data_IF_329614333991
#
_entry.id   IF_329614333991
#
_cell.length_a   1.000
_cell.length_b   1.000
_cell.length_c   1.000
_cell.angle_alpha   90.00
_cell.angle_beta   90.00
_cell.angle_gamma   90.00
#
_symmetry.space_group_name_H-M   'P 1'
#
loop_
_entity.id
_entity.type
_entity.pdbx_description
1 polymer ?
#
# COMPACT_ATOMS: atom_id res chain seq x y z
N UNK A 1 18.63 -13.65 -39.14
CA UNK A 1 19.13 -13.09 -38.09
C UNK A 1 18.37 -11.47 -37.59
N UNK A 2 17.79 -11.87 -36.87
CA UNK A 2 16.70 -10.41 -37.02
C UNK A 2 16.54 -10.22 -35.87
N UNK A 3 17.39 -9.33 -35.12
CA UNK A 3 16.97 -9.35 -33.13
C UNK A 3 15.37 -8.97 -33.20
N UNK A 4 14.71 -9.28 -31.95
CA UNK A 4 13.06 -8.60 -31.44
C UNK A 4 13.10 -7.29 -31.73
N UNK A 5 12.32 -6.53 -31.31
CA UNK A 5 12.09 -5.43 -31.28
C UNK A 5 11.87 -4.83 -29.32
N UNK A 6 13.04 -4.12 -28.60
CA UNK A 6 12.66 -3.16 -27.72
C UNK A 6 11.42 -2.99 -26.75
N UNK A 7 12.09 -3.26 -25.86
CA UNK A 7 11.05 -3.44 -24.31
C UNK A 7 10.35 -2.54 -24.53
N UNK A 8 8.74 -2.42 -24.05
CA UNK A 8 7.84 -1.65 -24.12
C UNK A 8 7.19 -1.43 -22.89
N UNK A 9 8.44 -1.46 -21.25
CA UNK A 9 8.29 -1.13 -20.15
C UNK A 9 8.99 -0.01 -19.40
N UNK A 10 9.77 0.56 -20.13
CA UNK A 10 10.66 1.70 -20.04
C UNK A 10 10.50 2.82 -19.85
N UNK A 11 9.22 3.29 -18.93
CA UNK A 11 8.48 4.72 -18.48
C UNK A 11 8.82 4.99 -17.27
N UNK A 12 9.15 6.28 -16.53
CA UNK A 12 9.47 6.43 -15.29
C UNK A 12 8.34 6.06 -14.22
N UNK A 13 7.10 5.81 -14.26
CA UNK A 13 6.21 4.96 -13.36
C UNK A 13 6.65 3.70 -13.33
N UNK A 14 6.63 2.60 -14.37
CA UNK A 14 7.32 1.74 -14.21
C UNK A 14 8.71 1.48 -13.57
N UNK A 15 9.64 1.98 -13.20
CA UNK A 15 11.00 2.30 -12.60
C UNK A 15 10.40 2.44 -11.21
N UNK A 16 9.88 3.34 -10.74
CA UNK A 16 9.75 3.42 -9.62
C UNK A 16 8.27 2.71 -8.93
N UNK A 17 7.32 1.79 -9.82
CA UNK A 17 7.31 0.55 -9.31
C UNK A 17 8.11 -0.56 -8.97
N UNK A 18 8.82 -0.31 -9.99
CA UNK A 18 9.51 -1.92 -9.90
C UNK A 18 10.35 -1.85 -9.18
N UNK A 19 11.23 -0.80 -8.67
CA UNK A 19 11.92 -0.20 -7.33
C UNK A 19 11.05 -0.68 -6.21
N UNK A 20 10.32 -0.24 -6.26
CA UNK A 20 9.41 -0.49 -4.87
C UNK A 20 9.20 -2.16 -4.73
N UNK A 21 8.45 -2.63 -5.89
CA UNK A 21 8.18 -4.21 -6.11
C UNK A 21 9.98 -4.68 -5.46
N UNK A 22 10.49 -4.40 -5.93
CA UNK A 22 11.68 -4.75 -5.32
C UNK A 22 12.24 -4.71 -3.77
N UNK A 23 12.13 -3.57 -3.24
CA UNK A 23 12.25 -3.02 -2.05
C UNK A 23 11.37 -4.30 -1.22
N UNK A 24 9.81 -4.06 -1.42
CA UNK A 24 9.13 -4.79 -0.83
C UNK A 24 9.40 -6.03 -0.40
N UNK A 25 9.93 -6.70 -1.66
CA UNK A 25 9.98 -8.36 -1.63
C UNK A 25 11.71 -8.84 -1.02
N UNK A 26 12.46 -7.80 -1.14
CA UNK A 26 13.97 -8.39 -0.93
C UNK A 26 13.96 -7.33 0.55
N UNK A 27 13.65 -6.17 0.88
CA UNK A 27 14.16 -5.57 2.08
C UNK A 27 13.36 -5.95 3.30
N UNK A 28 12.09 -6.06 2.73
CA UNK A 28 10.86 -6.36 3.81
C UNK A 28 10.07 -7.55 3.70
N UNK A 29 10.43 -8.85 2.94
CA UNK A 29 10.22 -9.69 3.10
C UNK A 29 8.56 -10.00 2.64
N UNK A 30 7.79 -9.37 1.86
CA UNK A 30 6.41 -9.23 1.21
C UNK A 30 6.35 -10.36 0.65
N UNK A 31 5.27 -11.19 0.43
CA UNK A 31 4.78 -12.13 0.10
C UNK A 31 3.90 -11.71 -1.12
N UNK A 32 3.93 -12.72 -1.76
CA UNK A 32 2.22 -12.53 -2.67
C UNK A 32 2.28 -11.45 -3.44
N UNK A 33 3.52 -11.06 -4.26
CA UNK A 33 3.75 -9.61 -4.61
C UNK A 33 3.22 -10.14 -6.41
N UNK A 34 2.16 -8.84 -6.64
CA UNK A 34 1.64 -8.52 -8.03
C UNK A 34 1.52 -7.48 -8.05
N UNK A 35 2.02 -6.87 -9.41
CA UNK A 35 1.59 -5.68 -10.41
C UNK A 35 0.34 -5.44 -10.99
N UNK A 36 -0.77 -4.83 -10.19
CA UNK A 36 -2.19 -4.77 -10.99
C UNK A 36 -2.17 -3.72 -12.08
N UNK A 37 -2.23 -3.72 -13.23
CA UNK A 37 -2.23 -2.47 -13.96
C UNK A 37 -3.82 -2.05 -13.85
N UNK A 38 -3.95 -0.77 -13.42
CA UNK A 38 -5.27 -0.14 -13.68
C UNK A 38 -5.78 0.81 -15.07
N UNK A 39 -6.33 0.21 -15.78
CA UNK A 39 -6.67 0.37 -17.23
C UNK A 39 -6.24 2.54 -16.78
N UNK A 40 -5.37 2.98 -17.66
CA UNK A 40 -5.58 4.46 -17.39
C UNK A 40 -5.43 4.86 -16.72
N UNK A 41 -4.80 4.17 -15.62
CA UNK A 41 -4.49 4.78 -14.02
C UNK A 41 -3.12 3.93 -14.00
N UNK A 42 -2.16 4.68 -12.68
CA UNK A 42 -1.21 3.99 -12.42
C UNK A 42 -1.05 3.01 -11.54
N UNK A 43 -0.21 1.93 -12.00
CA UNK A 43 0.02 0.79 -11.69
C UNK A 43 -0.36 0.42 -10.22
N UNK A 44 -0.96 -0.31 -9.81
CA UNK A 44 -0.55 -0.70 -8.03
C UNK A 44 0.16 -2.07 -7.79
N UNK A 45 0.95 -1.95 -6.95
CA UNK A 45 1.53 -3.36 -5.95
C UNK A 45 0.44 -3.97 -4.83
N UNK A 46 0.00 -5.57 -5.54
CA UNK A 46 -0.82 -5.67 -4.24
C UNK A 46 0.46 -7.18 -3.51
N UNK A 47 0.60 -7.12 -2.14
CA UNK A 47 1.39 -8.03 -1.30
C UNK A 47 0.57 -8.15 -0.19
N UNK A 48 1.18 -8.90 0.35
CA UNK A 48 1.30 -9.55 2.09
C UNK A 48 2.38 -8.93 2.80
N UNK A 49 1.95 -8.44 3.42
CA UNK A 49 3.13 -7.39 4.28
C UNK A 49 3.72 -8.96 5.67
N UNK A 50 4.86 -9.37 6.01
CA UNK A 50 5.32 -10.41 6.95
C UNK A 50 4.72 -10.16 8.27
N UNK A 51 4.34 -9.06 8.82
CA UNK A 51 3.42 -8.64 9.74
C UNK A 51 2.84 -7.28 9.56
N UNK A 52 1.33 -7.57 10.36
CA UNK A 52 0.50 -6.26 10.23
C UNK A 52 0.84 -5.07 10.35
N UNK A 53 0.98 -4.08 9.17
CA UNK A 53 1.31 -2.52 9.38
C UNK A 53 0.84 -1.41 10.41
N UNK A 54 -0.27 -1.79 10.13
CA UNK A 54 -1.36 -0.72 11.60
C UNK A 54 -2.46 -1.69 11.80
N UNK A 55 -2.51 -1.30 13.43
CA UNK A 55 -3.82 -1.57 14.06
C UNK A 55 -4.80 -0.52 14.79
N UNK A 56 -5.78 0.30 14.23
CA UNK A 56 -5.97 1.71 15.00
C UNK A 56 -5.89 1.43 16.37
N UNK A 57 -5.67 2.72 16.85
CA UNK A 57 -5.54 2.25 18.30
C UNK A 57 -6.68 1.75 19.11
N UNK A 58 -7.82 3.02 18.42
CA UNK A 58 -9.19 2.08 19.64
C UNK A 58 -9.83 0.67 18.72
N UNK A 59 -9.01 0.13 17.99
CA UNK A 59 -9.08 -1.34 18.22
C UNK A 59 -8.33 -2.07 19.18
N UNK A 60 -6.88 -1.24 19.09
CA UNK A 60 -6.03 -2.10 20.17
C UNK A 60 -6.97 -1.85 21.70
N UNK A 61 -7.39 -1.05 21.73
CA UNK A 61 -8.06 -0.83 23.07
C UNK A 61 -9.16 -1.63 22.78
N UNK A 62 -9.63 -1.74 21.97
CA UNK A 62 -11.21 -3.09 22.21
C UNK A 62 -10.51 -4.47 22.20
N UNK A 63 -9.06 -4.60 21.67
CA UNK A 63 -8.93 -5.91 21.91
C UNK A 63 -8.31 -6.01 23.25
N UNK A 64 -7.53 -5.59 23.81
CA UNK A 64 -7.12 -4.86 25.11
C UNK A 64 -8.71 -5.88 26.16
N UNK A 65 -9.68 -5.07 25.92
CA UNK A 65 -10.52 -5.12 26.56
C UNK A 65 -11.29 -6.18 26.76
N UNK A 66 -11.41 -6.85 25.52
CA UNK A 66 -11.60 -8.45 25.20
C UNK A 66 -10.89 -9.43 25.88
N UNK A 67 -9.17 -9.02 25.34
CA UNK A 67 -8.60 -10.07 26.33
C UNK A 67 -9.02 -10.14 27.47
N UNK A 68 -9.23 -9.17 28.52
CA UNK A 68 -9.07 -8.91 29.51
C UNK A 68 -10.38 -9.66 29.82
N UNK A 69 -11.07 -9.68 29.16
CA UNK A 69 -13.02 -10.15 29.78
C UNK A 69 -12.90 -11.44 29.03
N UNK A 70 -12.13 -12.00 27.86
CA UNK A 70 -12.69 -13.30 27.61
C UNK A 70 -11.46 -14.30 27.22
N UNK A 71 -10.10 -13.92 27.67
CA UNK A 71 -8.83 -14.83 27.08
C UNK A 71 -8.85 -14.67 25.87
N UNK A 72 -9.47 -14.16 25.00
CA UNK A 72 -9.20 -14.57 23.21
C UNK A 72 -8.43 -12.86 23.26
N UNK A 73 -6.97 -13.89 22.79
CA UNK A 73 -6.56 -12.66 21.96
C UNK A 73 -6.90 -12.42 20.27
N UNK A 74 -7.11 -11.23 20.52
CA UNK A 74 -7.50 -10.41 18.79
C UNK A 74 -6.61 -10.77 17.66
N UNK A 75 -6.87 -11.24 16.74
CA UNK A 75 -6.58 -12.12 15.85
C UNK A 75 -5.85 -10.76 14.81
N UNK A 76 -3.87 -11.10 14.81
CA UNK A 76 -3.39 -9.81 14.48
C UNK A 76 -2.77 -10.50 13.09
N UNK A 77 -3.16 -11.42 12.38
CA UNK A 77 -2.92 -11.49 10.73
C UNK A 77 -3.26 -10.56 9.97
N UNK A 78 -1.64 -10.63 9.02
CA UNK A 78 -1.84 -9.44 7.89
C UNK A 78 -2.56 -9.96 6.95
N UNK A 79 -2.43 -8.58 6.53
CA UNK A 79 -3.81 -8.86 5.61
C UNK A 79 -3.03 -8.65 3.89
N UNK A 80 -3.75 -8.76 2.93
CA UNK A 80 -3.04 -8.15 1.47
C UNK A 80 -3.28 -6.61 1.45
N UNK A 81 -2.42 -5.97 1.08
CA UNK A 81 -1.75 -4.31 1.04
C UNK A 81 -2.02 -3.95 -0.58
N UNK A 82 -2.68 -2.61 -0.64
CA UNK A 82 -2.71 -2.53 -2.41
C UNK A 82 -1.41 -1.11 -1.66
N UNK A 83 -0.36 -0.98 -2.54
CA UNK A 83 0.67 -0.29 -2.26
C UNK A 83 0.80 0.60 -4.15
N UNK A 84 0.65 1.85 -3.68
CA UNK A 84 1.37 2.98 -4.61
C UNK A 84 2.12 3.63 -4.35
N UNK A 85 3.23 3.27 -5.24
CA UNK A 85 4.94 3.24 -5.91
C UNK A 85 4.65 5.32 -6.16
N UNK A 86 5.07 5.89 -5.19
CA UNK A 86 5.27 7.66 -5.86
C UNK A 86 6.78 8.01 -5.97
N UNK A 87 7.00 8.98 -6.73
CA UNK A 87 8.31 9.62 -6.36
C UNK A 87 7.16 11.45 -6.39
N UNK A 88 8.23 11.77 -5.28
CA UNK A 88 8.13 13.77 -4.95
C UNK A 88 7.86 14.22 -5.76
N UNK A 89 9.08 14.44 -7.01
CA UNK A 89 9.04 15.35 -8.16
C UNK A 89 7.39 15.30 -9.06
N UNK A 90 6.63 14.09 -8.60
CA UNK A 90 5.70 14.05 -9.04
C UNK A 90 4.08 15.14 -8.29
N UNK A 91 3.60 15.48 -9.09
CA UNK A 91 2.79 16.25 -8.46
C UNK A 91 1.33 15.87 -8.59
N UNK A 92 0.64 15.36 -7.41
CA UNK A 92 -0.35 14.53 -7.40
C UNK A 92 -1.57 15.71 -6.52
N UNK A 93 -2.51 15.62 -7.47
CA UNK A 93 -4.21 16.37 -6.99
C UNK A 93 -5.02 15.30 -5.93
N UNK A 94 -5.47 15.79 -5.31
CA UNK A 94 -6.55 15.31 -4.37
C UNK A 94 -7.66 13.72 -5.75
N UNK A 95 -7.77 14.55 -6.31
CA UNK A 95 -8.71 14.16 -7.70
C UNK A 95 -8.05 12.82 -7.67
N UNK A 96 -6.80 12.94 -8.32
CA UNK A 96 -5.88 11.65 -8.09
C UNK A 96 -6.23 10.77 -7.53
N UNK A 97 -5.48 10.98 -6.77
CA UNK A 97 -6.02 9.78 -5.19
C UNK A 97 -7.13 9.24 -5.15
N UNK A 98 -8.35 10.37 -5.62
CA UNK A 98 -9.61 9.41 -5.39
C UNK A 98 -9.91 8.29 -6.32
N UNK A 99 -9.45 9.01 -7.46
CA UNK A 99 -9.50 7.80 -8.71
C UNK A 99 -8.48 6.93 -8.47
N UNK A 100 -7.48 6.74 -7.34
CA UNK A 100 -7.20 5.30 -6.96
C UNK A 100 -7.57 4.34 -6.31
N UNK A 101 -8.11 4.94 -5.11
CA UNK A 101 -9.43 4.81 -3.93
C UNK A 101 -10.67 4.50 -4.79
N UNK A 102 -11.06 4.65 -6.08
CA UNK A 102 -11.67 4.25 -6.99
C UNK A 102 -11.63 2.93 -7.35
N UNK A 103 -10.24 2.53 -7.70
CA UNK A 103 -9.82 1.42 -8.64
C UNK A 103 -9.92 0.23 -7.38
N UNK A 104 -9.51 0.61 -6.34
CA UNK A 104 -9.42 -0.72 -5.45
C UNK A 104 -10.47 -1.05 -4.96
N UNK A 105 -10.94 -2.58 -4.79
CA UNK A 105 -12.18 -3.21 -4.18
C UNK A 105 -11.79 -3.29 -2.54
N UNK A 106 -12.66 -2.39 -1.97
CA UNK A 106 -13.19 -2.99 -0.73
C UNK A 106 -13.95 -3.98 0.24
N UNK A 107 -13.79 -5.28 0.14
CA UNK A 107 -14.84 -6.26 1.08
C UNK A 107 -14.47 -6.11 2.56
N UNK A 108 -13.99 -5.17 3.23
CA UNK A 108 -13.93 -5.35 4.72
C UNK A 108 -14.61 -4.06 5.58
N UNK A 109 -15.03 -4.26 6.68
CA UNK A 109 -15.83 -3.59 7.40
C UNK A 109 -14.76 -2.12 8.28
N UNK A 110 -13.82 -2.04 7.32
CA UNK A 110 -12.78 -1.19 7.20
C UNK A 110 -12.38 -0.06 6.03
N UNK A 111 -12.36 1.57 6.62
CA UNK A 111 -12.15 2.72 5.43
C UNK A 111 -11.39 1.83 4.10
N UNK A 112 -11.12 2.07 3.00
CA UNK A 112 -10.02 1.67 2.06
C UNK A 112 -8.96 2.11 2.86
N UNK A 113 -7.91 1.49 2.39
CA UNK A 113 -6.31 1.90 2.83
C UNK A 113 -5.55 1.81 1.16
N UNK A 114 -4.67 2.43 1.32
CA UNK A 114 -3.36 2.31 0.97
C UNK A 114 -1.43 2.65 1.47
N UNK A 115 -1.52 1.80 1.17
CA UNK A 115 0.31 1.90 1.78
C UNK A 115 0.82 2.81 0.24
N UNK A 116 1.09 4.19 0.71
CA UNK A 116 2.14 5.25 -0.46
C UNK A 116 3.57 4.73 0.05
N UNK A 117 4.19 4.28 -1.21
CA UNK A 117 5.61 3.70 -1.03
C UNK A 117 6.10 4.80 -2.01
N UNK A 118 6.71 5.97 -1.83
CA UNK A 118 7.94 7.36 -1.88
C UNK A 118 8.58 6.36 -2.49
N UNK A 119 9.92 6.79 -3.74
CA UNK A 119 11.26 6.55 -3.41
C UNK A 119 11.52 7.78 -3.77
N UNK A 120 12.82 8.20 -3.03
CA UNK A 120 13.80 9.50 -3.30
C UNK A 120 14.98 9.12 -3.82
N UNK A 121 15.38 10.33 -4.51
CA UNK A 121 16.55 10.22 -5.46
C UNK A 121 17.49 9.84 -4.61
N UNK A 122 17.83 9.13 -3.11
CA UNK A 122 18.90 8.83 -2.51
C UNK A 122 18.94 7.54 -2.42
N UNK A 123 17.90 6.81 -2.85
CA UNK A 123 17.47 5.46 -3.33
C UNK A 123 17.09 5.21 -1.59
N UNK A 124 16.39 5.79 -0.99
CA UNK A 124 15.09 5.53 0.29
C UNK A 124 13.72 5.79 -0.57
N UNK A 125 13.41 4.50 0.01
CA UNK A 125 11.80 4.27 0.17
C UNK A 125 11.10 4.49 1.33
N UNK A 126 10.19 5.29 1.33
CA UNK A 126 9.68 5.93 2.36
C UNK A 126 7.64 4.76 2.66
N UNK A 127 7.32 4.63 3.65
CA UNK A 127 5.97 4.01 3.40
C UNK A 127 5.27 4.57 4.53
N UNK A 128 4.13 5.19 3.76
CA UNK A 128 3.37 5.99 4.71
C UNK A 128 1.18 5.62 4.62
N UNK A 129 0.91 5.06 5.56
CA UNK A 129 -0.45 4.50 5.34
C UNK A 129 -1.82 5.94 4.81
N UNK A 130 -1.78 5.57 4.00
CA UNK A 130 -3.53 6.64 3.45
C UNK A 130 -4.72 5.95 3.29
N UNK A 131 -5.89 6.62 3.91
CA UNK A 131 -7.40 5.94 4.25
C UNK A 131 -8.06 7.12 3.38
N UNK A 132 -9.19 6.66 2.76
CA UNK A 132 -9.93 7.21 2.31
C UNK A 132 -10.85 7.50 3.37
N UNK A 133 -11.12 8.81 3.26
CA UNK A 133 -12.29 9.66 3.98
C UNK A 133 -11.30 10.24 4.90
N UNK A 134 -12.08 10.82 6.35
CA UNK A 134 -11.64 12.17 7.62
C UNK A 134 -11.68 11.05 8.71
N UNK A 135 -10.05 10.95 9.09
CA UNK A 135 -10.64 9.98 10.42
C UNK A 135 -11.08 11.42 11.07
N UNK A 136 -11.72 10.69 12.15
CA UNK A 136 -11.75 11.84 13.43
C UNK A 136 -10.68 11.94 14.01
N UNK A 137 -10.29 13.31 14.03
CA UNK A 137 -9.10 14.36 14.49
C UNK A 137 -9.29 13.94 16.22
N UNK A 138 -8.27 13.53 16.39
CA UNK A 138 -8.30 13.29 18.13
C UNK A 138 -8.38 14.53 19.02
N UNK A 139 -9.60 14.83 19.80
CA UNK A 139 -9.44 15.38 20.69
C UNK A 139 -8.86 14.73 21.97
N UNK A 140 -7.45 15.67 22.45
CA UNK A 140 -6.69 15.32 23.35
C UNK A 140 -7.81 15.92 24.32
#
# INVERSE_FOLDING_TARGET
>A
MTQPGMDRSSGPVANVTSTVLYNLQYQHDWASLKVHDTTGRRPLIRGMPPRRLYIHPDDQIAALDREKATGEVVDQSPELEWVLAVHPEETWTIKAFSEIFDSIENKGPREKRIVLATVHNDSTVVYYIMHEGMVKPRQN
#
